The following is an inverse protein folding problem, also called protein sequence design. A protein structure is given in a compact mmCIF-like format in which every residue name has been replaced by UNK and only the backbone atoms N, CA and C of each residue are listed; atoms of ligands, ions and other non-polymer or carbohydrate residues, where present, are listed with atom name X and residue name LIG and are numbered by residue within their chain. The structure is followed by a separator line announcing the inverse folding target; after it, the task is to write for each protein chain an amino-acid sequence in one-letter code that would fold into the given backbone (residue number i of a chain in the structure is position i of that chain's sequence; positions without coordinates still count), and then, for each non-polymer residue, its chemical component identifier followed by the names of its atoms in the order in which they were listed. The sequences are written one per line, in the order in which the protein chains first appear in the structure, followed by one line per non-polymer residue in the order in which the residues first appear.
data_IF_156900417688
#
_entry.id   IF_156900417688
#
_cell.length_a   1.000
_cell.length_b   1.000
_cell.length_c   1.000
_cell.angle_alpha   90.00
_cell.angle_beta   90.00
_cell.angle_gamma   90.00
#
_symmetry.space_group_name_H-M   'P 1'
#
loop_
_entity.id
_entity.type
_entity.pdbx_description
1 polymer ?
#
# COMPACT_ATOMS: atom_id res chain seq x y z
N UNK A 1 -12.69 -10.35 -22.01
CA UNK A 1 -11.60 -9.69 -22.38
C UNK A 1 -11.24 -8.62 -20.75
N UNK A 2 -10.04 -7.93 -20.94
CA UNK A 2 -9.80 -7.39 -19.45
C UNK A 2 -10.34 -5.95 -19.52
N UNK A 3 -11.05 -5.52 -19.05
CA UNK A 3 -11.76 -3.95 -18.44
C UNK A 3 -11.11 -3.15 -17.78
N UNK A 4 -10.73 -3.93 -16.59
CA UNK A 4 -9.77 -2.89 -15.24
C UNK A 4 -9.00 -3.77 -14.63
N UNK A 5 -7.95 -2.30 -14.25
CA UNK A 5 -6.69 -3.17 -14.07
C UNK A 5 -6.57 -2.43 -12.58
N UNK A 6 -6.23 -3.15 -11.52
CA UNK A 6 -6.50 -2.99 -10.44
C UNK A 6 -4.71 -3.49 -10.15
N UNK A 7 -3.94 -2.61 -9.31
CA UNK A 7 -2.91 -2.17 -9.23
C UNK A 7 -2.60 -2.03 -7.48
N UNK A 8 -1.45 -3.24 -6.92
CA UNK A 8 -1.00 -2.76 -5.84
C UNK A 8 0.10 -1.73 -5.87
N UNK A 9 0.01 -0.64 -4.43
CA UNK A 9 1.03 0.41 -4.74
C UNK A 9 2.59 0.17 -4.34
N UNK A 10 2.75 -0.69 -2.86
CA UNK A 10 4.41 -0.96 -2.16
C UNK A 10 4.99 -1.70 -3.57
N UNK A 11 6.20 -1.71 -3.75
CA UNK A 11 6.88 -2.78 -4.60
C UNK A 11 5.88 -3.52 -5.69
N UNK A 12 4.90 -2.50 -6.00
CA UNK A 12 4.64 -2.88 -7.44
C UNK A 12 4.53 -0.91 -8.29
N UNK A 13 4.08 -0.28 -7.62
CA UNK A 13 4.26 1.04 -8.01
C UNK A 13 5.49 1.92 -7.91
N UNK A 14 5.60 1.82 -6.45
CA UNK A 14 6.36 2.99 -4.98
C UNK A 14 7.29 2.02 -3.79
N UNK A 15 8.13 2.30 -3.94
CA UNK A 15 9.34 1.86 -2.87
C UNK A 15 9.42 2.95 -1.34
N UNK A 16 9.62 2.35 -0.57
CA UNK A 16 9.78 3.23 0.65
C UNK A 16 11.33 4.02 0.59
N UNK A 17 10.92 5.32 0.96
CA UNK A 17 12.17 6.43 1.06
C UNK A 17 13.17 6.12 2.16
N UNK A 18 14.75 5.72 1.96
CA UNK A 18 15.04 5.47 2.89
C UNK A 18 15.66 6.69 4.05
N UNK A 19 15.40 7.84 3.03
CA UNK A 19 15.17 8.90 4.25
C UNK A 19 14.56 9.44 5.41
N UNK A 20 13.20 8.77 4.67
CA UNK A 20 11.97 8.94 5.39
C UNK A 20 12.31 7.83 7.19
N UNK A 21 12.61 6.77 6.44
CA UNK A 21 12.76 5.20 7.17
C UNK A 21 14.08 6.06 8.67
N UNK A 22 15.17 6.92 7.93
CA UNK A 22 16.26 7.36 8.80
C UNK A 22 15.69 8.43 9.84
N UNK A 23 14.64 9.13 8.89
CA UNK A 23 14.61 10.58 10.06
C UNK A 23 13.34 9.71 10.64
N UNK A 24 12.37 9.01 10.65
CA UNK A 24 11.22 7.99 11.12
C UNK A 24 12.33 7.42 12.98
N UNK A 25 13.26 6.71 12.42
CA UNK A 25 14.23 6.83 13.52
C UNK A 25 14.71 7.55 14.36
N UNK A 26 15.42 8.59 13.45
CA UNK A 26 15.98 9.43 14.56
C UNK A 26 15.06 10.29 15.73
N UNK A 27 13.60 10.79 15.04
CA UNK A 27 12.46 11.39 15.82
C UNK A 27 12.28 10.50 16.94
N UNK A 28 11.51 8.88 16.68
CA UNK A 28 11.56 8.28 18.03
C UNK A 28 12.52 8.05 18.39
N UNK A 29 13.56 8.03 18.22
CA UNK A 29 15.00 8.09 19.40
C UNK A 29 14.85 8.79 20.36
N UNK A 30 15.39 10.16 19.31
CA UNK A 30 15.03 11.36 20.05
C UNK A 30 14.24 11.92 21.17
N UNK A 31 13.07 11.68 21.03
CA UNK A 31 11.60 11.71 21.46
C UNK A 31 11.34 10.84 22.75
N UNK A 32 11.75 9.80 22.50
CA UNK A 32 10.80 8.62 22.97
C UNK A 32 11.90 7.28 23.39
N UNK A 33 12.64 7.06 22.79
CA UNK A 33 14.00 5.73 22.56
C UNK A 33 15.49 6.25 22.94
N UNK A 34 15.47 7.30 23.83
CA UNK A 34 16.70 7.92 24.20
C UNK A 34 17.61 7.04 24.37
N UNK A 35 17.85 6.07 25.40
CA UNK A 35 18.80 5.10 26.03
C UNK A 35 18.64 3.92 25.05
N UNK A 36 18.18 3.87 23.77
CA UNK A 36 17.70 2.14 23.03
C UNK A 36 18.44 2.75 21.93
N UNK A 37 19.35 1.46 21.22
CA UNK A 37 20.23 1.61 20.28
C UNK A 37 19.44 2.14 18.81
N UNK A 38 19.67 2.93 17.68
CA UNK A 38 19.23 2.93 16.18
C UNK A 38 18.58 1.14 16.01
N UNK A 39 19.68 0.69 15.91
CA UNK A 39 19.81 -0.91 15.21
C UNK A 39 18.54 -1.41 15.83
N UNK A 40 18.46 -1.61 17.70
CA UNK A 40 18.06 -2.08 18.13
C UNK A 40 16.55 -1.73 17.75
N UNK A 41 15.91 -0.05 17.71
CA UNK A 41 14.86 0.37 16.99
C UNK A 41 14.72 -0.18 16.20
N UNK A 42 15.32 -0.30 15.20
CA UNK A 42 15.05 -0.18 13.90
C UNK A 42 14.93 -1.82 13.56
N UNK A 43 14.89 -2.94 14.43
CA UNK A 43 15.04 -4.22 14.24
C UNK A 43 13.47 -4.41 15.09
N UNK A 44 13.03 -3.41 15.74
CA UNK A 44 11.95 -3.48 16.25
C UNK A 44 10.84 -2.86 15.63
N UNK A 45 10.78 -2.12 14.87
CA UNK A 45 10.24 -1.55 13.88
C UNK A 45 9.91 -2.62 12.64
N UNK A 46 10.74 -3.40 11.97
CA UNK A 46 10.95 -4.44 11.15
C UNK A 46 9.56 -5.27 11.70
N UNK A 47 10.49 -6.13 12.79
CA UNK A 47 9.42 -7.19 13.72
C UNK A 47 7.99 -6.76 13.18
N UNK A 48 7.95 -5.58 14.34
CA UNK A 48 6.09 -5.12 14.21
C UNK A 48 5.79 -5.12 13.03
N UNK A 49 5.90 -4.44 12.09
CA UNK A 49 5.60 -4.54 10.18
C UNK A 49 5.56 -5.99 10.10
N UNK A 50 6.51 -7.00 10.08
CA UNK A 50 5.92 -8.70 9.41
C UNK A 50 4.97 -9.39 10.83
N UNK A 51 5.15 -8.83 11.96
CA UNK A 51 4.18 -9.42 12.85
C UNK A 51 2.81 -9.44 12.65
N UNK A 52 2.96 -7.58 12.06
CA UNK A 52 1.47 -7.53 11.72
C UNK A 52 0.42 -7.20 10.34
N UNK A 53 1.75 -7.91 9.11
CA UNK A 53 1.65 -8.39 8.20
C UNK A 53 1.23 -10.16 8.34
N UNK A 54 1.79 -10.98 8.64
CA UNK A 54 1.36 -11.97 9.10
C UNK A 54 -0.02 -12.36 9.92
N UNK A 55 -0.32 -11.43 10.51
CA UNK A 55 -1.69 -11.19 11.32
C UNK A 55 -2.75 -11.47 10.36
N UNK A 56 -2.32 -9.94 9.68
CA UNK A 56 -3.49 -9.05 8.69
C UNK A 56 -3.64 -10.26 7.71
N UNK A 57 -2.44 -11.31 7.19
CA UNK A 57 -2.67 -12.44 6.27
C UNK A 57 -3.81 -13.23 6.69
N UNK A 58 -3.37 -13.76 7.70
CA UNK A 58 -4.02 -14.43 8.12
C UNK A 58 -5.42 -14.24 8.63
N UNK A 59 -5.53 -13.42 9.16
CA UNK A 59 -6.69 -12.61 9.92
C UNK A 59 -7.42 -11.86 8.92
N UNK A 60 -7.29 -11.51 7.65
CA UNK A 60 -8.13 -10.88 6.63
C UNK A 60 -8.04 -9.90 7.38
N UNK A 61 -8.01 -9.16 8.44
CA UNK A 61 -7.85 -8.09 9.26
C UNK A 61 -7.07 -6.84 8.39
N UNK A 62 -6.92 -5.37 8.78
CA UNK A 62 -6.19 -4.11 8.56
C UNK A 62 -5.84 -3.94 10.34
N UNK A 63 -4.54 -3.88 10.97
CA UNK A 63 -4.00 -3.95 12.02
C UNK A 63 -4.15 -2.20 12.00
N UNK A 64 -4.55 -1.29 12.70
CA UNK A 64 -4.46 0.24 12.39
C UNK A 64 -2.67 0.17 12.78
N UNK A 65 -2.42 1.47 12.28
CA UNK A 65 -1.01 2.25 12.99
C UNK A 65 -0.97 2.74 13.71
N UNK A 66 -1.89 3.11 15.18
CA UNK A 66 -1.90 3.34 16.29
C UNK A 66 -1.87 2.07 17.08
N UNK A 67 -2.10 0.74 17.06
CA UNK A 67 -2.07 -0.33 17.58
C UNK A 67 -0.47 -0.88 17.05
N UNK A 68 -0.17 -0.73 15.89
CA UNK A 68 1.71 -1.00 15.84
C UNK A 68 2.50 -0.12 16.39
N UNK A 69 2.09 1.17 16.77
CA UNK A 69 3.07 1.81 17.64
C UNK A 69 2.73 1.60 19.50
N UNK A 70 1.88 1.45 19.36
CA UNK A 70 1.50 0.59 20.67
C UNK A 70 2.40 -0.42 21.02
N UNK A 71 1.90 -1.38 19.86
CA UNK A 71 3.30 -2.36 19.86
C UNK A 71 4.26 -1.95 20.26
N UNK A 72 5.40 -1.28 19.50
CA UNK A 72 6.52 -0.97 19.50
C UNK A 72 6.75 -1.02 20.94
N UNK A 73 6.07 0.49 22.01
CA UNK A 73 6.29 0.89 22.65
C UNK A 73 6.45 -0.26 23.82
N UNK A 74 5.27 -1.35 23.69
CA UNK A 74 5.36 -2.19 24.72
C UNK A 74 6.73 -2.98 24.59
N UNK A 75 7.31 -3.26 23.15
CA UNK A 75 8.88 -4.16 23.46
C UNK A 75 9.86 -3.46 24.21
N UNK A 76 9.28 -1.98 24.58
CA UNK A 76 10.67 -1.32 25.58
C UNK A 76 10.04 -1.04 26.78
N UNK A 77 9.18 -1.78 27.10
CA UNK A 77 8.13 -1.37 28.46
C UNK A 77 7.53 -0.52 28.80
N UNK A 78 7.14 0.42 27.37
CA UNK A 78 6.61 1.49 27.66
C UNK A 78 4.94 1.35 27.07
N UNK A 79 3.94 2.02 27.46
CA UNK A 79 3.20 1.88 27.29
C UNK A 79 2.39 3.34 26.73
N UNK A 80 1.84 3.50 25.82
CA UNK A 80 1.01 4.73 25.19
C UNK A 80 -0.36 4.37 24.91
N UNK A 81 -1.31 5.26 24.93
CA UNK A 81 -2.47 5.14 24.29
C UNK A 81 -2.82 5.65 23.14
N UNK A 82 -4.01 5.25 22.77
CA UNK A 82 -4.71 5.48 21.08
C UNK A 82 -4.69 6.79 20.80
N UNK A 83 -4.59 7.80 21.47
CA UNK A 83 -4.52 9.35 21.52
C UNK A 83 -2.42 9.74 21.16
N UNK A 84 -2.18 9.39 22.24
CA UNK A 84 -0.65 9.67 21.58
C UNK A 84 0.20 9.05 20.87
N UNK A 85 -0.49 7.43 20.69
CA UNK A 85 -0.17 6.75 19.13
C UNK A 85 -0.45 7.74 17.87
N UNK A 86 -1.57 8.38 17.69
CA UNK A 86 -2.23 9.60 16.77
C UNK A 86 -1.27 10.41 16.80
N UNK A 87 -0.90 11.16 17.81
CA UNK A 87 0.29 12.10 17.80
C UNK A 87 0.86 12.00 17.53
N UNK A 88 2.05 10.89 17.69
CA UNK A 88 2.96 10.27 17.06
C UNK A 88 2.88 9.88 15.61
N UNK A 89 1.76 9.55 15.00
CA UNK A 89 1.60 9.37 13.83
C UNK A 89 1.69 10.63 12.61
N UNK A 90 1.12 11.42 13.35
CA UNK A 90 0.74 12.73 12.64
C UNK A 90 1.63 13.84 12.81
N UNK A 91 2.91 13.50 13.59
CA UNK A 91 4.47 13.49 13.64
C UNK A 91 4.91 13.20 12.61
N UNK A 92 4.90 11.91 12.41
CA UNK A 92 5.58 11.32 11.55
C UNK A 92 5.12 11.59 10.06
N UNK A 93 3.62 11.48 9.99
CA UNK A 93 2.93 11.88 8.69
C UNK A 93 3.81 13.34 7.65
N UNK A 94 4.20 14.20 8.38
CA UNK A 94 4.92 15.62 8.55
C UNK A 94 6.04 15.00 7.73
N UNK A 95 6.92 14.20 8.71
CA UNK A 95 8.32 13.71 8.18
C UNK A 95 7.81 12.71 6.53
N UNK A 96 7.03 12.07 6.38
CA UNK A 96 6.37 11.14 5.46
C UNK A 96 6.35 11.76 3.94
N UNK A 97 5.61 12.96 4.07
CA UNK A 97 4.82 13.48 2.95
C UNK A 97 6.11 14.84 2.91
N UNK A 98 7.23 15.31 3.65
CA UNK A 98 8.27 15.96 3.19
C UNK A 98 9.22 14.62 2.11
N UNK A 99 9.36 13.66 2.65
CA UNK A 99 10.08 12.83 2.03
C UNK A 99 9.53 11.45 1.46
N UNK A 100 8.22 11.78 0.22
CA UNK A 100 7.49 11.05 0.24
C UNK A 100 8.11 9.56 -0.21
N UNK A 101 7.32 8.42 -0.81
CA UNK A 101 7.52 7.12 -1.22
C UNK A 101 8.31 7.22 -3.16
N UNK A 102 9.52 6.94 -3.46
CA UNK A 102 10.05 7.07 -4.93
C UNK A 102 9.00 6.44 -5.71
N UNK A 103 9.03 6.18 -6.61
CA UNK A 103 8.21 5.61 -8.06
C UNK A 103 9.16 4.83 -8.56
N UNK A 104 8.94 3.79 -8.77
CA UNK A 104 9.67 2.48 -9.40
C UNK A 104 10.06 2.85 -10.99
N UNK A 105 8.89 3.72 -11.64
CA UNK A 105 8.89 4.05 -12.87
C UNK A 105 9.01 5.54 -13.38
N UNK A 106 9.74 6.40 -14.59
CA UNK A 106 9.29 7.53 -14.62
C UNK A 106 7.88 7.83 -14.05
N UNK A 107 7.83 8.95 -13.64
CA UNK A 107 6.03 9.07 -13.59
C UNK A 107 5.74 9.88 -14.74
N UNK A 108 6.15 10.77 -15.60
CA UNK A 108 5.56 11.12 -16.45
C UNK A 108 4.90 9.92 -17.97
N UNK A 109 6.03 8.50 -17.80
CA UNK A 109 6.05 7.56 -18.60
C UNK A 109 4.57 6.49 -17.81
N UNK A 110 4.61 6.44 -16.59
CA UNK A 110 3.59 6.15 -15.92
C UNK A 110 2.16 6.51 -16.46
N UNK A 111 2.16 8.04 -15.86
CA UNK A 111 1.10 8.78 -16.61
C UNK A 111 0.17 8.64 -17.79
N UNK A 112 1.22 8.72 -19.31
CA UNK A 112 1.02 8.48 -20.51
C UNK A 112 0.44 6.91 -20.66
N UNK A 113 1.05 6.19 -19.95
CA UNK A 113 0.77 4.76 -20.05
C UNK A 113 -0.92 4.80 -19.45
N UNK A 114 -1.29 5.05 -17.80
CA UNK A 114 -2.11 5.51 -17.67
C UNK A 114 -3.34 5.69 -18.70
N UNK A 115 -3.04 7.02 -19.02
CA UNK A 115 -3.89 8.13 -20.10
C UNK A 115 -4.05 7.03 -21.08
N UNK A 116 -3.29 6.15 -21.31
CA UNK A 116 -3.57 5.40 -22.28
C UNK A 116 -4.54 4.36 -22.22
N UNK A 117 -4.74 3.49 -21.23
CA UNK A 117 -5.51 2.53 -21.34
C UNK A 117 -7.07 3.65 -20.85
N UNK A 118 -6.74 4.61 -20.32
CA UNK A 118 -8.23 5.11 -19.68
C UNK A 118 -8.60 5.50 -21.30
N UNK A 119 -7.81 5.98 -22.44
CA UNK A 119 -8.28 6.04 -23.66
C UNK A 119 -8.76 4.75 -24.40
N UNK A 120 -8.56 3.45 -24.18
CA UNK A 120 -8.73 2.62 -24.65
C UNK A 120 -9.81 1.79 -23.91
N UNK A 121 -10.53 2.56 -22.48
CA UNK A 121 -11.57 2.13 -22.32
C UNK A 121 -11.79 1.24 -21.15
N UNK A 122 -10.04 0.94 -20.59
CA UNK A 122 -9.74 0.63 -19.49
C UNK A 122 -10.00 1.54 -18.00
N UNK A 123 -10.43 1.31 -17.22
CA UNK A 123 -11.05 1.79 -15.42
C UNK A 123 -9.80 1.02 -14.62
N UNK A 124 -9.22 1.74 -14.05
CA UNK A 124 -8.27 1.62 -13.18
C UNK A 124 -8.13 1.83 -11.33
N UNK A 125 -7.67 1.34 -10.86
CA UNK A 125 -7.77 1.15 -9.27
C UNK A 125 -6.24 1.06 -8.71
N UNK A 126 -6.22 1.74 -7.79
CA UNK A 126 -5.42 0.74 -6.70
C UNK A 126 -5.72 0.44 -5.47
N UNK A 127 -5.37 -0.77 -5.18
CA UNK A 127 -5.65 -1.80 -3.85
C UNK A 127 -4.29 -1.83 -2.96
N UNK A 128 -4.40 -1.88 -1.86
CA UNK A 128 -3.01 -1.79 -1.04
C UNK A 128 -3.71 -2.21 0.18
N UNK A 129 -2.83 -2.85 0.75
CA UNK A 129 -2.30 -3.32 1.82
C UNK A 129 -1.63 -1.84 2.69
N UNK A 130 -1.89 -1.77 3.93
CA UNK A 130 -1.13 -0.54 4.68
C UNK A 130 -0.36 -1.44 6.18
N UNK A 131 0.27 -0.48 6.30
CA UNK A 131 0.75 -0.72 7.51
C UNK A 131 1.05 0.54 8.56
N UNK A 132 2.42 0.79 8.53
CA UNK A 132 2.38 1.93 9.47
C UNK A 132 2.30 3.18 9.25
N UNK A 133 1.72 3.16 7.71
CA UNK A 133 1.42 4.49 6.83
C UNK A 133 -0.05 4.51 6.08
N UNK A 134 -1.23 5.67 6.70
CA UNK A 134 -2.42 4.62 6.45
C UNK A 134 -2.34 5.32 4.94
N UNK A 135 -3.85 5.17 4.81
CA UNK A 135 -4.84 4.86 2.96
C UNK A 135 -4.46 6.62 3.12
N UNK A 136 -5.60 7.53 3.92
CA UNK A 136 -5.37 8.82 4.23
C UNK A 136 -4.22 9.65 3.42
N UNK A 137 -2.40 8.89 3.72
CA UNK A 137 -1.31 9.96 4.11
C UNK A 137 -1.35 9.47 2.31
N UNK A 138 -1.66 7.91 2.06
CA UNK A 138 -1.10 7.85 0.51
C UNK A 138 -2.04 8.71 -0.36
N UNK A 139 -3.39 8.97 0.04
CA UNK A 139 -4.01 9.76 -1.41
C UNK A 139 -3.39 11.00 -1.65
N UNK A 140 -2.62 11.71 -0.38
CA UNK A 140 -2.48 12.72 -0.08
C UNK A 140 -0.76 12.88 -1.35
N UNK A 141 -0.24 11.85 -1.32
CA UNK A 141 0.88 11.38 -2.15
C UNK A 141 0.40 11.23 -3.40
N UNK A 142 -0.89 10.67 -4.09
CA UNK A 142 -1.49 10.49 -5.22
C UNK A 142 -1.55 12.02 -5.50
N UNK A 143 -1.77 12.82 -5.10
CA UNK A 143 -2.71 13.97 -5.31
C UNK A 143 -0.81 14.96 -5.54
N UNK A 144 0.07 14.72 -4.42
CA UNK A 144 1.52 15.31 -4.64
C UNK A 144 2.13 14.97 -6.06
N UNK A 145 1.88 13.77 -6.47
CA UNK A 145 2.70 13.26 -7.47
C UNK A 145 2.16 13.23 -9.06
N UNK A 146 0.60 14.18 -8.64
CA UNK A 146 -0.60 14.08 -9.88
C UNK A 146 -1.00 12.90 -10.41
N UNK A 147 -1.40 11.94 -9.67
CA UNK A 147 -1.46 10.38 -10.16
C UNK A 147 -3.14 10.20 -10.20
N UNK A 148 -3.80 10.86 -8.60
CA UNK A 148 -4.79 10.72 -8.41
C UNK A 148 -6.10 10.76 -9.39
N UNK A 149 -5.93 11.54 -10.16
CA UNK A 149 -6.92 11.63 -11.69
C UNK A 149 -6.93 9.92 -12.42
N UNK A 150 -5.65 9.58 -12.57
CA UNK A 150 -5.61 8.49 -12.85
C UNK A 150 -6.40 7.11 -13.03
N UNK A 151 -7.00 7.27 -11.18
CA UNK A 151 -7.13 6.01 -10.83
C UNK A 151 -9.02 6.50 -11.26
N UNK A 152 -10.08 5.45 -11.17
CA UNK A 152 -11.02 5.14 -10.91
C UNK A 152 -11.84 5.38 -9.10
N UNK A 153 -10.73 4.71 -8.26
CA UNK A 153 -10.87 4.55 -7.17
C UNK A 153 -9.93 4.34 -6.41
N UNK A 154 -9.87 4.25 -5.47
CA UNK A 154 -8.36 3.73 -4.47
C UNK A 154 -8.71 3.04 -2.99
N UNK A 155 -8.32 1.65 -3.14
CA UNK A 155 -8.69 0.81 -2.03
C UNK A 155 -7.95 0.38 -0.76
N UNK A 156 -7.85 0.63 0.47
CA UNK A 156 -6.69 0.88 1.35
C UNK A 156 -7.75 -0.33 2.32
N UNK A 157 -6.38 -1.02 3.07
CA UNK A 157 -6.65 -2.07 4.02
C UNK A 157 -7.04 -1.30 5.29
N UNK A 158 -6.65 -0.30 5.49
CA UNK A 158 -6.78 0.37 7.01
C UNK A 158 -8.50 1.33 7.30
N UNK A 159 -8.79 1.52 6.12
CA UNK A 159 -9.46 2.40 5.57
C UNK A 159 -11.34 1.23 5.66
N UNK A 160 -11.12 0.15 4.97
CA UNK A 160 -11.55 -1.25 4.79
C UNK A 160 -12.10 -2.17 5.97
N UNK A 161 -11.21 -1.85 6.96
CA UNK A 161 -10.40 -2.74 7.69
C UNK A 161 -10.68 -4.25 7.05
N UNK A 162 -9.63 -4.90 6.30
CA UNK A 162 -9.57 -5.96 5.57
C UNK A 162 -8.25 -5.73 4.88
N UNK A 163 -7.40 -6.88 4.90
CA UNK A 163 -5.78 -6.94 4.18
C UNK A 163 -6.11 -8.07 3.29
N UNK A 164 -5.61 -8.05 1.71
CA UNK A 164 -5.26 -9.11 1.10
C UNK A 164 -4.22 -10.21 2.01
N UNK A 165 -4.61 -11.17 1.82
CA UNK A 165 -5.57 -11.92 0.60
C UNK A 165 -6.99 -12.18 0.56
N UNK A 166 -7.45 -11.91 2.06
CA UNK A 166 -9.11 -11.56 2.29
C UNK A 166 -9.98 -11.47 0.96
N UNK A 167 -10.85 -12.46 1.33
CA UNK A 167 -12.19 -11.92 0.20
C UNK A 167 -12.81 -10.68 0.68
N UNK A 168 -12.53 -10.68 1.34
CA UNK A 168 -13.43 -9.41 2.40
C UNK A 168 -12.97 -8.24 1.52
N UNK A 169 -11.13 -8.17 1.48
CA UNK A 169 -10.70 -7.31 0.41
C UNK A 169 -11.00 -7.22 -1.23
N UNK A 170 -11.40 -8.51 -1.94
CA UNK A 170 -11.23 -8.88 -2.90
C UNK A 170 -13.05 -8.27 -2.84
N UNK A 171 -13.96 -8.29 -2.65
CA UNK A 171 -15.20 -8.24 -2.30
C UNK A 171 -15.55 -6.58 -2.47
N UNK A 172 -14.89 -5.87 -1.64
CA UNK A 172 -15.12 -4.47 -2.07
C UNK A 172 -14.16 -4.37 -3.70
N UNK A 173 -13.29 -4.78 -3.99
CA UNK A 173 -12.68 -4.78 -5.20
C UNK A 173 -13.71 -4.97 -6.48
N UNK A 174 -14.22 -5.90 -6.39
CA UNK A 174 -15.45 -6.51 -6.96
C UNK A 174 -16.80 -5.34 -6.82
N UNK A 175 -17.20 -5.13 -5.55
CA UNK A 175 -18.19 -4.24 -5.51
C UNK A 175 -17.97 -2.12 -6.11
N UNK A 176 -16.83 -1.58 -5.93
CA UNK A 176 -16.47 -1.18 -6.80
C UNK A 176 -16.39 -0.88 -8.18
N UNK A 177 -15.69 -2.36 -9.21
CA UNK A 177 -15.67 -2.13 -10.36
C UNK A 177 -17.22 -2.30 -10.73
N UNK A 178 -18.18 -3.40 -10.24
CA UNK A 178 -19.35 -3.00 -10.47
C UNK A 178 -20.01 -1.87 -10.92
N UNK A 179 -19.46 -1.18 -9.77
CA UNK A 179 -20.24 0.41 -10.02
C UNK A 179 -19.64 1.21 -11.19
N UNK A 180 -18.82 1.04 -11.67
CA UNK A 180 -18.28 1.06 -13.02
C UNK A 180 -18.89 0.08 -14.51
N UNK A 181 -19.62 -0.56 -14.03
CA UNK A 181 -20.49 -1.40 -14.92
C UNK A 181 -19.17 -2.57 -15.13
N UNK A 182 -18.31 -2.81 -14.54
CA UNK A 182 -17.08 -3.96 -14.94
C UNK A 182 -17.36 -5.10 -14.30
N UNK A 183 -17.21 -6.25 -14.73
CA UNK A 183 -17.74 -7.70 -13.76
C UNK A 183 -16.60 -8.52 -13.69
N UNK A 184 -16.67 -9.09 -12.53
CA UNK A 184 -15.11 -9.73 -11.86
C UNK A 184 -14.28 -10.16 -12.98
N UNK A 185 -14.83 -11.47 -13.94
CA UNK A 185 -13.92 -11.52 -15.05
C UNK A 185 -13.22 -11.01 -15.70
N UNK A 186 -13.74 -9.83 -15.94
CA UNK A 186 -13.21 -8.51 -16.63
C UNK A 186 -11.69 -7.63 -15.65
N UNK A 187 -11.73 -8.07 -14.79
CA UNK A 187 -10.59 -7.39 -13.70
C UNK A 187 -9.33 -8.46 -13.47
N UNK A 188 -8.15 -7.55 -13.98
CA UNK A 188 -6.87 -7.97 -13.62
C UNK A 188 -6.16 -7.48 -12.59
N UNK A 189 -5.89 -8.16 -11.57
CA UNK A 189 -5.02 -7.62 -10.57
C UNK A 189 -3.54 -7.30 -10.67
N UNK A 190 -2.94 -6.45 -10.52
CA UNK A 190 -1.11 -6.86 -10.48
C UNK A 190 -0.73 -6.38 -9.29
N UNK A 191 0.32 -7.06 -8.84
CA UNK A 191 1.27 -6.70 -7.32
C UNK A 191 2.34 -7.29 -7.68
N UNK A 192 3.05 -7.53 -6.75
CA UNK A 192 4.21 -7.82 -5.94
C UNK A 192 4.77 -9.22 -5.20
N UNK A 193 3.70 -9.43 -4.07
CA UNK A 193 2.95 -10.22 -3.11
C UNK A 193 2.25 -11.63 -3.98
N UNK A 194 2.82 -12.60 -4.30
CA UNK A 194 2.14 -13.90 -4.32
C UNK A 194 1.39 -14.39 -3.48
N UNK A 195 1.40 -14.38 -2.44
CA UNK A 195 0.26 -14.36 -0.96
C UNK A 195 -0.63 -13.86 -1.12
N UNK A 196 -0.56 -12.28 -1.09
CA UNK A 196 -1.27 -11.34 -0.55
C UNK A 196 -2.27 -10.88 -2.30
N UNK A 197 -1.56 -10.56 -3.59
CA UNK A 197 -2.25 -10.21 -4.32
C UNK A 197 -2.52 -11.50 -5.27
N UNK A 198 -1.66 -12.77 -5.61
CA UNK A 198 -1.76 -13.63 -6.96
C UNK A 198 -2.96 -14.66 -6.31
N UNK A 199 -2.06 -15.34 -4.93
CA UNK A 199 -3.36 -16.30 -4.20
C UNK A 199 -4.63 -15.52 -3.97
N UNK A 200 -4.64 -14.54 -2.83
CA UNK A 200 -5.77 -13.53 -2.77
C UNK A 200 -7.13 -13.40 -4.13
N UNK A 201 -6.42 -12.84 -4.85
CA UNK A 201 -7.34 -12.52 -6.17
C UNK A 201 -7.60 -13.79 -6.68
N UNK A 202 -7.04 -14.77 -7.19
CA UNK A 202 -7.31 -16.35 -7.97
C UNK A 202 -8.79 -16.90 -6.95
N UNK A 203 -8.49 -16.86 -5.54
CA UNK A 203 -9.24 -17.50 -4.55
C UNK A 203 -10.55 -16.55 -4.48
N UNK A 204 -10.67 -15.72 -5.15
CA UNK A 204 -11.75 -14.68 -5.45
C UNK A 204 -12.16 -14.86 -7.08
N UNK A 205 -11.58 -15.56 -7.68
CA UNK A 205 -11.78 -15.89 -8.87
C UNK A 205 -11.86 -14.19 -10.00
N UNK A 206 -10.15 -13.66 -9.52
CA UNK A 206 -10.23 -12.08 -10.28
C UNK A 206 -8.98 -12.92 -11.00
N UNK A 207 -8.94 -12.94 -12.20
CA UNK A 207 -7.41 -12.67 -13.06
C UNK A 207 -6.48 -11.92 -12.17
N UNK A 208 -4.80 -12.22 -11.71
CA UNK A 208 -3.79 -11.77 -11.71
C UNK A 208 -2.89 -12.13 -12.58
N UNK A 209 -1.85 -11.48 -11.87
CA UNK A 209 -0.25 -11.13 -12.50
C UNK A 209 0.53 -10.68 -11.60
N UNK A 210 1.87 -11.67 -11.23
CA UNK A 210 3.23 -11.05 -10.32
C UNK A 210 4.36 -10.34 -11.51
N UNK A 211 4.23 -9.42 -10.75
CA UNK A 211 5.49 -8.56 -11.36
C UNK A 211 6.82 -8.42 -10.10
N UNK A 212 7.76 -8.54 -10.62
CA UNK A 212 8.98 -8.16 -9.88
C UNK A 212 8.89 -6.48 -9.96
N UNK A 213 9.52 -5.75 -8.82
CA UNK A 213 10.33 -4.79 -8.84
C UNK A 213 11.43 -4.41 -9.88
N UNK A 214 12.25 -5.45 -9.66
CA UNK A 214 13.69 -5.48 -10.85
C UNK A 214 13.45 -5.47 -12.07
N UNK A 215 12.15 -5.89 -12.61
CA UNK A 215 11.58 -6.24 -13.97
C UNK A 215 10.93 -5.69 -14.50
N UNK A 216 11.11 -4.28 -14.10
CA UNK A 216 9.95 -2.99 -14.60
C UNK A 216 8.76 -3.66 -15.68
N UNK A 217 8.28 -4.56 -15.39
CA UNK A 217 7.26 -5.24 -16.49
C UNK A 217 6.40 -4.86 -16.45
N UNK A 218 5.57 -3.74 -15.41
CA UNK A 218 4.13 -3.22 -15.25
C UNK A 218 4.15 -2.17 -16.62
N UNK A 219 5.15 -1.42 -16.63
CA UNK A 219 5.07 -0.74 -18.53
C UNK A 219 5.04 -1.49 -19.51
N UNK A 220 5.51 -2.70 -19.31
CA UNK A 220 5.08 -3.41 -20.51
C UNK A 220 4.27 -4.42 -20.85
N UNK A 221 3.76 -4.51 -19.44
CA UNK A 221 2.66 -5.30 -19.41
C UNK A 221 1.50 -4.67 -19.55
N UNK A 222 1.05 -3.14 -19.34
CA UNK A 222 0.39 -2.17 -19.87
C UNK A 222 0.40 -1.67 -21.01
N UNK A 223 1.76 -1.77 -21.87
CA UNK A 223 1.57 -1.72 -23.58
C UNK A 223 1.07 -2.77 -24.01
N UNK A 224 1.05 -3.87 -23.66
CA UNK A 224 0.53 -5.37 -24.30
C UNK A 224 -1.03 -5.19 -24.20
N UNK A 225 -1.70 -4.25 -23.40
CA UNK A 225 -3.03 -4.10 -23.20
C UNK A 225 -3.87 -3.39 -24.08
N UNK A 226 -2.97 -2.17 -24.41
CA UNK A 226 -3.23 -1.12 -25.29
C UNK A 226 -3.48 -1.80 -26.90
N UNK A 227 -2.70 -3.28 -27.22
CA UNK A 227 -2.75 -4.05 -28.49
C UNK A 227 -4.18 -5.02 -28.58
#
# INVERSE_FOLDING_TARGET
MIKHISLDFWNTLMVSNKIFSKLRLDFLKKEFFQNISIEELSIQIETIGDESDTINMKEGISIPSEVMYQRLFSKFDLEITTTQAEKIYNDLEVLFLDNPPISIYDLDELKRYLKALRNNGYTTNISSNTAFIKGRTLKKIFNDYDLLDYFDFLIFSDEINSSKPSSKFFKELEKECKNLNVSKNSILHIGDSFEADIKGAEAFKIKSKLINIDDKKLIQLLIGLEN
#
